data_IF_490042431872
#
_entry.id   IF_490042431872
#
_cell.length_a   1.000
_cell.length_b   1.000
_cell.length_c   1.000
_cell.angle_alpha   90.00
_cell.angle_beta   90.00
_cell.angle_gamma   90.00
#
_symmetry.space_group_name_H-M   'P 1'
#
loop_
_entity.id
_entity.type
_entity.pdbx_description
1 polymer ?
#
# COMPACT_ATOMS: atom_id res chain seq x y z
N UNK A 1 9.85 6.85 -17.34
CA UNK A 1 10.12 5.43 -18.07
C UNK A 1 10.98 5.33 -18.54
N UNK A 2 12.17 6.47 -19.10
CA UNK A 2 13.64 5.93 -19.52
C UNK A 2 14.28 4.91 -18.97
N UNK A 3 14.49 5.05 -17.42
CA UNK A 3 15.20 4.71 -16.48
C UNK A 3 14.59 3.00 -15.88
N UNK A 4 13.19 2.68 -16.75
CA UNK A 4 12.81 1.30 -16.54
C UNK A 4 13.13 0.69 -17.79
N UNK A 5 12.80 1.53 -18.64
CA UNK A 5 13.25 0.78 -20.23
C UNK A 5 14.84 -0.06 -20.08
N UNK A 6 15.69 1.27 -19.59
CA UNK A 6 17.10 0.58 -19.18
C UNK A 6 17.10 -0.48 -18.22
N UNK A 7 16.46 -0.54 -17.39
CA UNK A 7 16.49 -1.76 -16.49
C UNK A 7 16.09 -3.22 -17.29
N UNK A 8 15.18 -3.33 -18.12
CA UNK A 8 14.28 -3.91 -19.30
C UNK A 8 15.50 -4.50 -20.04
N UNK A 9 16.72 -3.37 -20.68
CA UNK A 9 17.22 -3.29 -21.43
C UNK A 9 16.82 -3.29 -22.89
N UNK A 10 15.66 -2.71 -23.33
CA UNK A 10 14.87 -1.98 -24.12
C UNK A 10 15.36 -0.70 -24.33
N UNK A 11 15.35 -0.53 -25.60
CA UNK A 11 15.47 0.75 -26.57
C UNK A 11 14.14 1.12 -27.27
N UNK A 12 13.43 0.71 -27.74
CA UNK A 12 12.17 0.71 -28.51
C UNK A 12 10.79 0.89 -27.12
N UNK A 13 10.29 2.27 -26.94
CA UNK A 13 9.02 2.78 -26.42
C UNK A 13 7.83 1.97 -26.27
N UNK A 14 7.67 1.45 -27.44
CA UNK A 14 6.14 0.74 -27.63
C UNK A 14 6.80 -0.50 -27.70
N UNK A 15 7.47 -1.26 -27.32
CA UNK A 15 8.30 -2.53 -26.94
C UNK A 15 7.30 -2.93 -25.38
N UNK A 16 8.38 -1.70 -24.98
CA UNK A 16 8.59 -1.50 -23.15
C UNK A 16 7.27 -1.40 -22.95
N UNK A 17 5.98 -0.33 -23.68
CA UNK A 17 4.58 -0.56 -23.19
C UNK A 17 3.84 -1.62 -23.23
N UNK A 18 4.06 -2.38 -24.82
CA UNK A 18 3.64 -3.64 -24.86
C UNK A 18 4.10 -5.12 -23.51
N UNK A 19 5.01 -4.62 -23.31
CA UNK A 19 5.64 -5.57 -21.83
C UNK A 19 4.99 -5.19 -20.85
N UNK A 20 5.45 -3.85 -19.93
CA UNK A 20 4.58 -3.37 -19.43
C UNK A 20 3.11 -3.84 -19.20
N UNK A 21 2.21 -3.59 -20.08
CA UNK A 21 0.87 -3.98 -19.91
C UNK A 21 0.81 -5.38 -19.58
N UNK A 22 1.73 -6.29 -19.66
CA UNK A 22 1.55 -7.49 -18.99
C UNK A 22 2.24 -7.38 -17.80
N UNK A 23 2.67 -6.65 -16.73
CA UNK A 23 3.18 -6.36 -15.88
C UNK A 23 2.09 -5.88 -14.66
N UNK A 24 1.18 -7.15 -14.60
CA UNK A 24 0.06 -6.97 -13.72
C UNK A 24 -0.64 -7.30 -12.88
N UNK A 25 -0.95 -7.58 -11.35
CA UNK A 25 -1.33 -8.70 -10.82
C UNK A 25 -3.14 -8.79 -10.68
N UNK A 26 -3.86 -8.14 -11.84
CA UNK A 26 -4.69 -8.18 -11.82
C UNK A 26 -4.85 -9.85 -12.31
N UNK A 27 -6.17 -10.23 -12.18
CA UNK A 27 -6.43 -12.02 -12.14
C UNK A 27 -5.19 -13.03 -11.37
N UNK A 28 -4.16 -12.31 -10.42
CA UNK A 28 -3.44 -13.16 -9.46
C UNK A 28 -3.56 -12.96 -7.99
N UNK A 29 -4.22 -11.99 -7.65
CA UNK A 29 -4.19 -11.41 -6.38
C UNK A 29 -5.17 -12.68 -5.61
N UNK A 30 -5.86 -12.82 -6.08
CA UNK A 30 -7.15 -13.77 -5.38
C UNK A 30 -6.39 -15.40 -5.34
N UNK A 31 -5.41 -15.30 -5.87
CA UNK A 31 -4.47 -17.07 -6.12
C UNK A 31 -3.59 -16.63 -4.30
N UNK A 32 -3.59 -15.11 -3.80
CA UNK A 32 -2.56 -15.19 -2.90
C UNK A 32 -3.21 -15.64 -1.61
N UNK A 33 -2.27 -16.39 -0.74
CA UNK A 33 -3.05 -17.04 0.27
C UNK A 33 -2.64 -17.43 1.82
N UNK A 34 -1.40 -16.44 1.27
CA UNK A 34 -0.62 -15.66 2.99
C UNK A 34 -1.31 -14.27 3.29
N UNK A 35 -0.99 -14.06 4.87
CA UNK A 35 -1.70 -12.74 5.00
C UNK A 35 -0.63 -11.68 4.52
N UNK A 36 -1.56 -10.32 4.23
CA UNK A 36 -0.85 -9.51 3.21
C UNK A 36 -1.35 -8.04 4.17
N UNK A 37 -0.17 -7.01 3.83
CA UNK A 37 -0.44 -5.62 4.10
C UNK A 37 -0.18 -4.86 2.83
N UNK A 38 -1.07 -4.09 2.35
CA UNK A 38 -0.95 -3.32 1.66
C UNK A 38 -0.83 -1.84 2.49
N UNK A 39 0.61 -1.21 2.20
CA UNK A 39 1.26 -0.09 2.81
C UNK A 39 1.15 1.04 2.03
N UNK A 40 0.66 2.09 1.41
CA UNK A 40 0.54 3.41 0.39
C UNK A 40 0.43 4.62 1.39
N UNK A 41 1.24 5.40 0.28
CA UNK A 41 0.63 7.04 0.61
C UNK A 41 -0.41 7.80 0.05
N UNK A 42 -1.11 8.24 0.89
CA UNK A 42 -2.46 8.92 0.38
C UNK A 42 -2.47 9.71 -0.99
N UNK A 43 -1.00 10.43 -1.48
CA UNK A 43 -0.89 11.01 -2.78
C UNK A 43 0.33 10.18 -3.54
N UNK A 44 0.52 8.83 -3.48
CA UNK A 44 1.71 8.22 -3.89
C UNK A 44 1.31 8.32 -5.92
N UNK A 45 1.77 8.74 -6.78
CA UNK A 45 2.13 9.05 -7.93
C UNK A 45 2.55 7.68 -8.41
N UNK A 46 2.97 6.69 -7.76
CA UNK A 46 3.94 5.50 -8.48
C UNK A 46 2.72 4.42 -8.02
N UNK A 47 2.52 4.38 -7.45
CA UNK A 47 1.24 3.76 -7.07
C UNK A 47 -0.15 4.01 -6.35
N UNK A 48 -0.72 4.50 -7.27
CA UNK A 48 -2.25 5.38 -7.27
C UNK A 48 -3.17 4.50 -6.16
N UNK A 49 -3.73 4.98 -5.20
CA UNK A 49 -4.69 4.56 -3.90
C UNK A 49 -5.67 4.04 -4.84
N UNK A 50 -6.44 4.14 -5.46
CA UNK A 50 -7.02 3.38 -6.71
C UNK A 50 -6.73 1.83 -7.08
N UNK A 51 -5.38 2.14 -7.79
CA UNK A 51 -5.10 0.81 -8.21
C UNK A 51 -4.38 0.07 -6.34
N UNK A 52 -4.05 0.60 -5.58
CA UNK A 52 -3.87 -0.15 -4.27
C UNK A 52 -5.22 -0.76 -3.74
N UNK A 53 -6.25 0.05 -3.35
CA UNK A 53 -8.13 -0.16 -3.32
C UNK A 53 -8.46 -1.67 -4.49
N UNK A 54 -8.19 -1.64 -6.01
CA UNK A 54 -8.25 -2.72 -6.03
C UNK A 54 -7.40 -4.15 -6.06
N UNK A 55 -6.43 -3.99 -6.03
CA UNK A 55 -5.60 -4.95 -5.84
C UNK A 55 -6.11 -5.35 -4.08
N UNK A 56 -6.39 -4.69 -3.32
CA UNK A 56 -7.35 -4.86 -1.70
C UNK A 56 -8.26 -5.58 -1.95
N UNK A 57 -8.87 -5.57 -2.93
CA UNK A 57 -10.54 -5.99 -3.02
C UNK A 57 -10.50 -7.27 -3.62
N UNK A 58 -9.73 -7.30 -4.81
CA UNK A 58 -8.75 -8.63 -5.10
C UNK A 58 -8.52 -10.15 -4.34
N UNK A 59 -7.46 -9.47 -3.38
CA UNK A 59 -7.19 -10.13 -2.35
C UNK A 59 -8.16 -10.76 -1.45
N UNK A 60 -8.45 -12.61 -1.50
CA UNK A 60 -9.08 -13.39 -0.76
C UNK A 60 -8.62 -13.76 0.19
N UNK A 61 -7.08 -13.67 0.68
CA UNK A 61 -6.61 -14.05 1.84
C UNK A 61 -6.88 -12.88 2.80
N UNK A 62 -6.58 -13.07 4.54
CA UNK A 62 -6.35 -12.49 5.30
C UNK A 62 -5.80 -10.95 4.58
N UNK A 63 -6.41 -9.68 5.12
CA UNK A 63 -5.70 -8.18 4.10
C UNK A 63 -5.91 -7.62 4.84
N UNK A 64 -4.79 -6.42 4.88
CA UNK A 64 -5.12 -5.15 5.78
C UNK A 64 -4.57 -4.33 4.57
N UNK A 65 -5.27 -3.33 4.29
CA UNK A 65 -4.60 -1.71 3.69
C UNK A 65 -4.42 -0.57 4.42
N UNK A 66 -2.55 0.03 4.87
CA UNK A 66 -2.66 1.03 5.41
C UNK A 66 -2.48 2.36 4.27
N UNK A 67 -3.63 3.54 4.69
CA UNK A 67 -3.23 4.57 3.81
C UNK A 67 -2.24 5.30 4.82
N UNK A 68 -1.47 5.90 4.53
CA UNK A 68 -0.43 7.17 5.28
C UNK A 68 -1.09 8.47 4.72
N UNK A 69 -1.54 9.12 5.52
CA UNK A 69 -2.03 10.64 5.73
C UNK A 69 -0.79 11.29 4.81
N UNK A 70 -1.07 12.29 3.24
CA UNK A 70 -0.18 13.27 3.19
C UNK A 70 0.87 12.49 2.91
N UNK A 71 1.29 11.17 2.59
CA UNK A 71 2.00 10.86 1.87
C UNK A 71 2.70 10.36 0.52
N UNK A 72 3.62 10.20 0.10
CA UNK A 72 3.90 10.08 -1.22
C UNK A 72 4.83 8.62 -1.29
N UNK A 73 5.46 8.17 -2.73
CA UNK A 73 6.57 7.28 -3.13
C UNK A 73 8.36 7.76 -2.58
N UNK A 74 8.53 7.18 -1.74
CA UNK A 74 8.98 6.17 -0.83
C UNK A 74 7.92 6.66 0.64
N UNK A 75 7.18 5.37 1.57
CA UNK A 75 6.91 5.58 2.57
C UNK A 75 8.08 5.69 3.50
N UNK A 76 9.29 5.92 3.28
CA UNK A 76 10.78 6.45 4.24
C UNK A 76 10.38 8.00 4.71
N UNK A 77 11.15 7.51 6.23
CA UNK A 77 11.27 8.44 6.69
C UNK A 77 10.49 9.49 7.30
N UNK A 78 9.19 8.77 7.72
CA UNK A 78 7.60 9.44 7.85
C UNK A 78 7.97 10.13 9.37
N UNK A 79 8.22 11.24 9.37
CA UNK A 79 8.52 11.93 10.94
C UNK A 79 7.74 11.63 12.16
N UNK A 80 6.10 11.44 11.63
CA UNK A 80 5.16 12.14 12.34
C UNK A 80 4.56 10.54 13.32
N UNK A 81 4.72 9.18 12.85
CA UNK A 81 4.13 8.32 13.32
C UNK A 81 4.61 8.24 14.55
N UNK A 82 4.20 8.48 15.60
CA UNK A 82 4.70 8.87 17.03
C UNK A 82 6.56 8.67 16.71
N UNK A 83 6.66 7.43 18.15
CA UNK A 83 8.58 7.29 18.01
C UNK A 83 8.89 6.96 16.84
N UNK A 84 8.56 6.07 16.31
CA UNK A 84 8.74 4.99 15.30
C UNK A 84 8.24 5.15 13.97
N UNK A 85 9.15 5.12 12.47
CA UNK A 85 8.73 4.86 11.32
C UNK A 85 7.75 3.87 11.43
N UNK A 86 7.39 4.62 9.64
CA UNK A 86 6.93 3.31 9.25
C UNK A 86 6.65 1.83 8.84
N UNK A 87 8.36 1.47 9.15
CA UNK A 87 8.45 0.30 8.77
C UNK A 87 8.97 -0.75 10.07
N UNK A 88 8.98 -0.04 10.77
CA UNK A 88 8.75 -0.61 12.44
C UNK A 88 7.38 -0.99 13.10
N UNK A 89 6.23 -0.41 12.44
CA UNK A 89 4.90 -0.57 12.17
C UNK A 89 4.69 -1.92 11.25
N UNK A 90 5.09 -2.22 10.29
CA UNK A 90 5.18 -3.00 9.21
C UNK A 90 5.69 -3.95 9.34
N UNK A 91 7.17 -3.94 10.33
CA UNK A 91 7.78 -5.20 11.07
C UNK A 91 6.52 -5.88 12.11
N UNK A 92 6.86 -5.03 12.59
CA UNK A 92 5.65 -5.56 14.10
C UNK A 92 4.60 -6.22 13.42
N UNK A 93 3.56 -5.58 12.72
CA UNK A 93 2.65 -6.81 11.36
C UNK A 93 3.46 -7.60 11.12
N UNK A 94 4.23 -7.68 10.20
CA UNK A 94 4.92 -8.99 9.42
C UNK A 94 5.34 -10.01 10.82
N UNK A 95 5.73 -9.26 11.81
CA UNK A 95 6.25 -10.40 13.34
C UNK A 95 4.61 -11.38 13.35
N UNK A 96 4.11 -10.54 13.65
CA UNK A 96 2.49 -10.88 14.08
C UNK A 96 2.03 -11.68 13.35
N UNK A 97 1.99 -11.50 12.05
CA UNK A 97 1.46 -12.18 11.26
C UNK A 97 2.45 -13.82 11.11
N UNK A 98 3.67 -13.65 11.16
CA UNK A 98 4.48 -14.87 10.88
C UNK A 98 4.44 -15.94 12.33
N UNK A 99 4.74 -15.09 13.76
CA UNK A 99 4.89 -15.75 14.68
C UNK A 99 3.67 -16.03 15.98
N UNK A 100 2.71 -15.44 15.08
CA UNK A 100 1.46 -15.48 15.95
C UNK A 100 0.27 -15.73 15.76
N UNK A 101 0.20 -15.81 14.38
CA UNK A 101 -1.10 -16.15 13.19
C UNK A 101 -2.14 -14.77 13.55
N UNK A 102 -1.82 -13.58 13.97
CA UNK A 102 -3.04 -12.50 14.51
C UNK A 102 -2.27 -11.40 13.50
N UNK A 103 -3.94 -11.88 12.48
CA UNK A 103 -3.55 -10.49 11.51
C UNK A 103 -5.29 -10.91 11.28
N UNK A 104 -5.67 -9.24 10.72
CA UNK A 104 -7.57 -9.00 10.76
C UNK A 104 -7.83 -9.68 9.73
N UNK A 105 -8.72 -10.43 9.42
CA UNK A 105 -9.50 -10.91 8.26
C UNK A 105 -9.55 -10.03 7.22
N UNK A 106 -10.14 -8.80 7.59
CA UNK A 106 -10.55 -7.60 6.52
C UNK A 106 -10.09 -6.42 7.35
N UNK A 107 -9.31 -5.36 6.89
CA UNK A 107 -9.37 -4.18 7.45
C UNK A 107 -8.69 -3.24 6.24
N UNK A 108 -9.39 -1.89 6.23
CA UNK A 108 -8.69 -0.57 6.16
C UNK A 108 -8.59 0.27 7.24
N UNK A 109 -7.08 0.77 7.24
CA UNK A 109 -6.78 1.36 8.28
C UNK A 109 -6.61 2.82 7.32
N UNK A 110 -6.98 4.34 8.13
CA UNK A 110 -6.06 5.84 7.67
C UNK A 110 -4.92 5.88 8.43
N UNK A 111 -3.72 6.07 8.19
CA UNK A 111 -2.44 6.42 9.45
C UNK A 111 -2.57 8.09 9.69
N UNK A 112 -2.88 8.34 10.60
CA UNK A 112 -2.60 9.80 10.40
C UNK A 112 -1.04 10.11 10.92
N UNK A 113 -0.41 10.86 10.43
CA UNK A 113 0.88 11.85 10.20
C UNK A 113 0.93 12.27 11.43
N UNK A 114 0.07 12.89 12.17
CA UNK A 114 -0.08 14.14 13.28
C UNK A 114 1.14 13.44 14.45
N UNK A 115 1.57 12.67 14.74
CA UNK A 115 2.11 12.04 15.83
C UNK A 115 1.55 12.19 16.64
N UNK A 116 0.67 11.34 17.12
CA UNK A 116 -0.42 10.85 17.94
C UNK A 116 -0.16 9.07 17.91
N UNK A 117 0.73 8.56 17.25
CA UNK A 117 1.15 7.14 17.13
C UNK A 117 0.45 6.35 15.86
N UNK A 118 1.12 5.34 15.48
CA UNK A 118 0.66 4.45 14.55
C UNK A 118 -0.64 4.77 14.18
N UNK A 119 -1.62 4.61 15.04
CA UNK A 119 -2.96 4.30 14.31
C UNK A 119 -4.21 5.39 15.50
N UNK A 120 -4.02 6.62 15.26
CA UNK A 120 -5.33 7.21 14.78
C UNK A 120 -6.85 6.69 14.66
N UNK A 121 -6.80 5.71 15.18
CA UNK A 121 -7.68 4.24 14.29
C UNK A 121 -8.65 4.95 13.92
N UNK A 122 -9.14 5.45 12.32
CA UNK A 122 -10.41 5.65 11.72
C UNK A 122 -10.47 4.77 10.33
N UNK A 123 -11.41 4.04 11.01
CA UNK A 123 -11.74 3.14 9.61
C UNK A 123 -11.93 3.99 8.28
N UNK A 124 -10.97 3.63 7.00
CA UNK A 124 -11.21 4.58 6.45
C UNK A 124 -12.46 4.19 5.13
N UNK A 125 -13.21 4.69 5.17
CA UNK A 125 -14.20 4.15 3.98
C UNK A 125 -13.98 4.98 2.30
N UNK A 126 -13.64 3.94 1.92
CA UNK A 126 -13.00 3.78 0.11
C UNK A 126 -14.34 5.07 -0.28
N UNK A 127 -15.45 5.16 -0.08
CA UNK A 127 -16.40 6.00 -1.08
C UNK A 127 -15.77 7.53 -0.69
N UNK A 128 -14.91 7.74 0.65
CA UNK A 128 -15.20 8.88 1.05
C UNK A 128 -13.76 9.42 0.12
N UNK A 129 -13.23 10.26 -0.71
CA UNK A 129 -12.67 10.74 -1.49
C UNK A 129 -11.48 11.00 -0.50
N UNK A 130 -10.14 11.05 -0.72
CA UNK A 130 -8.87 11.41 -0.01
C UNK A 130 -9.26 12.91 0.22
N UNK A 131 -9.14 13.53 1.72
CA UNK A 131 -9.14 14.82 1.67
C UNK A 131 -10.51 15.21 2.11
N UNK A 132 -11.43 14.37 2.08
CA UNK A 132 -13.11 14.59 1.95
C UNK A 132 -13.33 14.53 3.37
N UNK A 133 -12.66 13.48 3.92
CA UNK A 133 -13.27 12.83 5.28
C UNK A 133 -13.12 13.68 6.21
N UNK A 134 -12.02 14.41 6.23
CA UNK A 134 -11.13 14.71 7.33
C UNK A 134 -11.20 16.55 7.68
N UNK A 135 -12.12 17.07 6.89
CA UNK A 135 -12.43 18.39 7.05
C UNK A 135 -13.43 19.12 7.85
#
# INVERSE_FOLDING_TARGET
>A
KQMFMYMAGMDDEEEFDKMAEKMTVKGYADKVKCPTLLATGEFDPLCPLEDAIEVYEDLTCKKELWVIEDQFHPLWGIPNLGKLDCHHYIMDWLQKALLDGKTNDKRIAYVSNKGDGPFGDCDWDPTIKPGEAYF
#
